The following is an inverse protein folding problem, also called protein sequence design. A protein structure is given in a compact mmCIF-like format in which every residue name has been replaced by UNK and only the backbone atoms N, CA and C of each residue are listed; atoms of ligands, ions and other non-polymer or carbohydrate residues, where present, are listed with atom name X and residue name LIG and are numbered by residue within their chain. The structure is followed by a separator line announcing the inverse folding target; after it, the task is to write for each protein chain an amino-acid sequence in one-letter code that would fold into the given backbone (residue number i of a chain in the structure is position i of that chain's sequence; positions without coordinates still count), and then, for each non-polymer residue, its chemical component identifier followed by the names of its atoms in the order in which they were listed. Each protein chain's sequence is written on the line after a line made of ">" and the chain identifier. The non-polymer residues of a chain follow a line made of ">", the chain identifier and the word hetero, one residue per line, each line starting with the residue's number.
data_IF_097430881128
#
_entry.id   IF_097430881128
#
_cell.length_a   1.000
_cell.length_b   1.000
_cell.length_c   1.000
_cell.angle_alpha   90.00
_cell.angle_beta   90.00
_cell.angle_gamma   90.00
#
_symmetry.space_group_name_H-M   'P 1'
#
loop_
_entity.id
_entity.type
_entity.pdbx_description
1 polymer ?
#
# COMPACT_ATOMS: atom_id res chain seq x y z
N UNK A 1 16.61 -11.43 -5.33
CA UNK A 1 15.35 -10.38 -4.53
C UNK A 1 14.72 -11.37 -6.13
N UNK A 2 13.86 -11.54 -5.81
CA UNK A 2 12.34 -11.96 -6.64
C UNK A 2 11.68 -10.42 -6.68
N UNK A 3 11.92 -9.97 -7.57
CA UNK A 3 10.85 -8.51 -8.14
C UNK A 3 9.36 -9.17 -8.11
N UNK A 4 8.54 -10.20 -8.64
CA UNK A 4 7.03 -10.55 -8.75
C UNK A 4 6.47 -10.11 -7.84
N UNK A 5 7.43 -10.57 -6.53
CA UNK A 5 6.46 -10.98 -5.53
C UNK A 5 6.44 -9.13 -4.50
N UNK A 6 7.58 -8.30 -4.83
CA UNK A 6 7.44 -7.02 -4.45
C UNK A 6 6.16 -6.63 -5.31
N UNK A 7 6.28 -6.61 -6.20
CA UNK A 7 4.77 -6.09 -6.94
C UNK A 7 3.72 -6.93 -6.63
N UNK A 8 3.59 -8.14 -6.50
CA UNK A 8 2.56 -8.82 -5.96
C UNK A 8 2.17 -7.91 -4.28
N UNK A 9 2.90 -7.84 -3.72
CA UNK A 9 2.84 -7.40 -2.52
C UNK A 9 2.36 -5.84 -2.16
N UNK A 10 3.14 -4.71 -3.41
CA UNK A 10 2.30 -3.88 -3.69
C UNK A 10 1.19 -3.76 -4.21
N UNK A 11 0.45 -4.52 -4.95
CA UNK A 11 -0.93 -4.30 -5.72
C UNK A 11 -1.83 -4.82 -4.37
N UNK A 12 -1.52 -5.97 -3.85
CA UNK A 12 -2.63 -6.52 -2.71
C UNK A 12 -2.91 -5.23 -2.16
N UNK A 13 -1.38 -4.56 -1.10
CA UNK A 13 -1.28 -3.81 -0.08
C UNK A 13 -2.21 -2.58 -0.71
N UNK A 14 -1.82 -2.36 -2.37
CA UNK A 14 -2.32 -0.89 -2.49
C UNK A 14 -4.13 -1.07 -3.16
N UNK A 15 -4.17 -2.40 -2.93
CA UNK A 15 -6.33 -2.71 -3.06
C UNK A 15 -6.94 -2.25 -1.99
N UNK A 16 -5.97 -3.07 -0.70
CA UNK A 16 -6.34 -2.67 0.91
C UNK A 16 -6.66 -1.35 1.05
N UNK A 17 -5.20 -0.70 0.36
CA UNK A 17 -4.91 0.99 0.87
C UNK A 17 -6.44 1.65 0.05
N UNK A 18 -6.63 1.48 -1.39
CA UNK A 18 -8.00 1.69 -2.01
C UNK A 18 -9.42 1.02 -1.51
N UNK A 19 -9.30 0.47 -0.90
CA UNK A 19 -10.44 0.05 0.27
C UNK A 19 -10.68 0.57 1.38
N UNK A 20 -9.59 1.23 1.68
CA UNK A 20 -9.83 2.01 3.70
C UNK A 20 -10.20 3.41 2.73
N UNK A 21 -9.68 3.71 1.62
CA UNK A 21 -9.93 5.45 1.18
C UNK A 21 -11.55 4.90 0.84
N UNK A 22 -12.06 4.39 0.45
CA UNK A 22 -13.53 4.60 0.19
C UNK A 22 -14.34 4.58 1.32
N UNK A 23 -14.19 3.66 2.42
CA UNK A 23 -14.46 3.31 3.83
C UNK A 23 -14.41 4.74 4.50
N UNK A 24 -13.46 5.21 4.49
CA UNK A 24 -13.24 6.32 5.18
C UNK A 24 -14.09 7.68 4.05
N UNK A 25 -13.89 7.85 3.18
CA UNK A 25 -15.07 8.70 2.26
C UNK A 25 -15.99 8.82 2.26
N UNK A 26 -16.83 7.30 3.06
CA UNK A 26 -18.21 6.91 2.81
C UNK A 26 -18.62 7.93 4.82
N UNK A 27 -17.48 7.25 5.63
CA UNK A 27 -17.57 8.12 7.00
C UNK A 27 -17.46 8.77 7.69
N UNK A 28 -16.34 10.06 6.77
CA UNK A 28 -16.18 11.32 6.12
C UNK A 28 -17.28 12.07 5.26
N UNK A 29 -18.37 11.79 5.09
CA UNK A 29 -19.42 12.38 4.35
C UNK A 29 -20.06 13.15 5.36
N UNK A 30 -19.60 14.19 4.53
CA UNK A 30 -20.04 15.90 5.34
C UNK A 30 -20.88 16.40 4.52
N UNK A 31 -21.88 17.01 5.28
CA UNK A 31 -22.82 17.66 5.36
C UNK A 31 -23.14 18.58 3.89
N UNK A 32 -22.34 18.57 3.12
CA UNK A 32 -21.77 19.61 2.15
C UNK A 32 -22.02 19.22 0.77
N UNK A 33 -22.59 19.20 -0.19
CA UNK A 33 -22.90 18.94 -1.71
C UNK A 33 -22.04 19.94 -2.80
N UNK A 34 -21.57 20.32 -1.52
CA UNK A 34 -20.48 21.23 -2.93
C UNK A 34 -19.57 19.91 -3.96
N UNK A 35 -19.13 20.85 -5.24
CA UNK A 35 -18.55 19.68 -6.15
C UNK A 35 -16.83 19.36 -5.83
N UNK A 36 -16.52 20.70 -4.90
CA UNK A 36 -15.40 20.01 -4.38
C UNK A 36 -15.35 18.77 -3.43
N UNK A 37 -16.18 18.36 -3.15
CA UNK A 37 -16.44 17.41 -1.79
C UNK A 37 -16.74 16.17 -2.26
N UNK A 38 -17.22 16.15 -3.38
CA UNK A 38 -17.35 14.67 -4.83
C UNK A 38 -16.09 14.10 -4.81
N UNK A 39 -14.87 15.29 -5.20
CA UNK A 39 -13.88 14.88 -5.39
C UNK A 39 -12.81 14.21 -4.52
N UNK A 40 -13.25 14.87 -3.25
CA UNK A 40 -12.88 13.92 -1.93
C UNK A 40 -12.61 13.01 -2.03
N UNK A 41 -13.52 11.94 -2.24
CA UNK A 41 -13.86 10.13 -2.08
C UNK A 41 -12.64 9.32 -3.11
N UNK A 42 -12.04 10.57 -4.26
CA UNK A 42 -11.19 10.33 -5.15
C UNK A 42 -10.25 10.38 -4.75
N UNK A 43 -9.55 11.65 -4.15
CA UNK A 43 -8.36 11.96 -3.61
C UNK A 43 -7.73 11.42 -2.01
N UNK A 44 -9.05 10.70 -1.65
CA UNK A 44 -8.84 9.51 -0.65
C UNK A 44 -8.03 8.00 -1.06
N UNK A 45 -9.01 7.98 -2.02
CA UNK A 45 -9.13 6.60 -2.77
C UNK A 45 -7.26 6.77 -3.25
N UNK A 46 -6.95 7.48 -3.89
CA UNK A 46 -5.56 7.77 -4.53
C UNK A 46 -4.61 7.90 -3.65
N UNK A 47 -4.74 8.39 -2.49
CA UNK A 47 -3.50 8.53 -1.23
C UNK A 47 -3.60 7.18 -0.47
N UNK A 48 -4.48 7.03 -0.06
CA UNK A 48 -4.55 5.22 0.71
C UNK A 48 -4.16 4.21 -0.15
N UNK A 49 -4.15 4.02 -1.67
CA UNK A 49 -3.96 3.02 -2.79
C UNK A 49 -2.42 3.23 -2.87
N UNK A 50 -1.80 4.78 -3.38
CA UNK A 50 -0.65 5.17 -3.57
C UNK A 50 -0.09 4.48 -2.40
N UNK A 51 0.29 5.09 -0.88
CA UNK A 51 0.25 4.91 0.19
C UNK A 51 0.04 3.38 0.39
N UNK A 52 -0.67 2.74 0.11
CA UNK A 52 -0.37 1.01 0.49
C UNK A 52 0.24 0.19 -0.69
N UNK A 53 0.51 0.65 -1.65
CA UNK A 53 1.34 0.45 -3.00
C UNK A 53 2.86 0.43 -2.67
N UNK A 54 3.04 1.68 -1.70
CA UNK A 54 4.57 2.10 -1.26
C UNK A 54 4.82 1.36 -0.03
N UNK A 55 4.10 1.49 0.73
CA UNK A 55 4.31 0.15 1.81
C UNK A 55 4.32 -1.16 1.86
N UNK A 56 3.73 -1.96 0.98
CA UNK A 56 3.59 -3.23 0.40
C UNK A 56 5.22 -3.48 -0.39
N UNK A 57 5.09 -2.72 -1.42
CA UNK A 57 6.79 -2.85 -2.08
C UNK A 57 7.76 -2.54 -0.68
N UNK A 58 7.65 -1.66 0.19
CA UNK A 58 8.68 -1.83 0.54
C UNK A 58 8.70 -3.12 2.12
N UNK A 59 7.72 -3.03 2.42
CA UNK A 59 7.59 -4.29 3.35
C UNK A 59 8.22 -5.92 2.73
N UNK A 60 7.93 -6.25 1.72
CA UNK A 60 8.42 -7.29 1.09
C UNK A 60 9.53 -7.01 0.36
N UNK A 61 10.28 -6.23 -0.04
CA UNK A 61 11.87 -5.59 -0.62
C UNK A 61 12.53 -6.05 0.80
N UNK A 62 12.23 -5.42 2.40
CA UNK A 62 12.71 -5.67 3.43
C UNK A 62 12.90 -6.69 3.49
N UNK A 63 11.74 -7.48 3.61
CA UNK A 63 12.05 -8.93 3.77
C UNK A 63 12.68 -10.20 2.89
N UNK A 64 12.97 -9.74 1.60
CA UNK A 64 13.81 -10.12 0.66
C UNK A 64 15.08 -9.87 1.25
N UNK A 65 15.56 -8.68 1.33
CA UNK A 65 17.20 -8.52 1.41
C UNK A 65 17.55 -9.04 3.08
N UNK A 66 16.34 -8.89 4.65
CA UNK A 66 16.77 -9.76 5.49
C UNK A 66 17.05 -11.41 5.37
N UNK A 67 15.97 -11.42 4.26
CA UNK A 67 16.06 -13.67 3.78
C UNK A 67 17.45 -13.29 3.15
N UNK A 68 17.91 -12.58 2.39
CA UNK A 68 19.34 -12.65 1.18
C UNK A 68 20.67 -12.68 2.45
N UNK A 69 21.05 -11.81 3.13
CA UNK A 69 21.26 -11.63 4.31
C UNK A 69 21.73 -13.01 5.92
N UNK A 70 20.72 -13.70 5.89
CA UNK A 70 20.34 -14.77 6.85
C UNK A 70 20.79 -15.98 6.21
N UNK A 71 20.53 -15.82 5.09
CA UNK A 71 21.29 -17.15 4.06
C UNK A 71 22.97 -16.78 4.28
N UNK A 72 23.24 -15.79 3.65
CA UNK A 72 24.75 -15.06 3.26
C UNK A 72 25.48 -15.61 5.38
N UNK A 73 25.14 -15.09 6.19
CA UNK A 73 25.18 -15.90 7.41
C UNK A 73 25.27 -17.51 8.03
N UNK A 74 24.18 -17.65 7.32
CA UNK A 74 24.79 -19.57 7.88
C UNK A 74 25.38 -20.07 6.70
N UNK A 75 26.14 -19.05 5.59
CA UNK A 75 26.56 -20.08 4.83
C UNK A 75 28.48 -19.87 5.77
N UNK A 76 28.81 -18.84 6.12
CA UNK A 76 29.73 -18.19 6.73
C UNK A 76 30.48 -19.34 8.46
N UNK A 77 29.08 -20.46 8.47
CA UNK A 77 29.27 -21.67 9.30
C UNK A 77 29.72 -22.50 9.12
#
# INVERSE_FOLDING_TARGET
>A
MNQRKIWFAGIVTSAIGVFIGLVLSRIVETPYTSANYQRLGRIYMLVCGTGGFVVGTTQEALRQMQAQRDREEDQDY
#
